data_IF_741708406000
#
_entry.id   IF_741708406000
#
_cell.length_a   1.000
_cell.length_b   1.000
_cell.length_c   1.000
_cell.angle_alpha   90.00
_cell.angle_beta   90.00
_cell.angle_gamma   90.00
#
_symmetry.space_group_name_H-M   'P 1'
#
loop_
_entity.id
_entity.type
_entity.pdbx_description
1 polymer ?
#
# COMPACT_ATOMS: atom_id res chain seq x y z
N UNK A 1 -3.48 -21.07 -15.59
CA UNK A 1 -3.53 -20.88 -16.53
C UNK A 1 -2.07 -20.12 -16.87
N UNK A 2 -1.75 -20.33 -17.94
CA UNK A 2 -0.62 -19.57 -18.43
C UNK A 2 -0.68 -18.63 -19.82
N UNK A 3 0.21 -17.30 -18.72
CA UNK A 3 0.53 -16.28 -19.61
C UNK A 3 1.87 -16.51 -20.44
N UNK A 4 1.80 -16.16 -21.68
CA UNK A 4 3.33 -15.45 -22.06
C UNK A 4 3.35 -13.96 -21.62
N UNK A 5 4.78 -13.54 -21.12
CA UNK A 5 5.09 -12.57 -21.18
C UNK A 5 6.74 -12.33 -21.85
N UNK A 6 6.64 -11.02 -22.39
CA UNK A 6 7.52 -10.81 -23.06
C UNK A 6 8.49 -9.75 -22.35
N UNK A 7 9.96 -10.44 -22.24
CA UNK A 7 10.93 -9.76 -21.46
C UNK A 7 12.06 -9.52 -22.21
N UNK A 8 12.95 -8.49 -22.26
CA UNK A 8 14.17 -8.22 -22.72
C UNK A 8 14.89 -9.13 -22.30
N UNK A 9 16.12 -9.48 -23.38
CA UNK A 9 17.39 -10.09 -22.75
C UNK A 9 18.20 -9.91 -21.57
N UNK A 10 17.79 -8.54 -21.24
CA UNK A 10 18.63 -8.17 -19.81
C UNK A 10 18.20 -8.69 -18.76
N UNK A 11 16.59 -7.98 -19.02
CA UNK A 11 15.95 -8.61 -18.01
C UNK A 11 15.78 -9.87 -17.74
N UNK A 12 15.47 -10.73 -18.45
CA UNK A 12 16.14 -12.28 -18.85
C UNK A 12 16.97 -12.77 -17.56
N UNK A 13 18.08 -12.02 -18.16
CA UNK A 13 19.97 -12.47 -17.64
C UNK A 13 19.66 -11.98 -15.70
N UNK A 14 19.05 -11.24 -16.14
CA UNK A 14 19.14 -10.44 -14.28
C UNK A 14 18.10 -11.71 -13.52
N UNK A 15 16.59 -11.77 -14.14
CA UNK A 15 15.88 -12.41 -13.12
C UNK A 15 16.46 -14.09 -13.30
N UNK A 16 17.16 -14.38 -14.11
CA UNK A 16 17.65 -15.93 -14.13
C UNK A 16 18.96 -15.94 -12.70
N UNK A 17 19.60 -15.20 -13.00
CA UNK A 17 21.31 -14.69 -12.30
C UNK A 17 20.21 -14.29 -10.79
N UNK A 18 19.01 -13.77 -10.21
CA UNK A 18 18.33 -13.46 -8.63
C UNK A 18 18.18 -15.47 -8.88
N UNK A 19 17.31 -15.62 -9.34
CA UNK A 19 16.87 -16.72 -9.56
C UNK A 19 17.72 -18.21 -8.58
N UNK A 20 18.72 -17.78 -9.35
CA UNK A 20 20.36 -19.11 -9.24
C UNK A 20 20.66 -18.39 -7.45
N UNK A 21 21.34 -17.18 -7.15
CA UNK A 21 21.03 -17.04 -6.24
C UNK A 21 20.17 -17.29 -4.89
N UNK A 22 18.86 -17.46 -4.80
CA UNK A 22 17.74 -17.67 -4.49
C UNK A 22 17.37 -18.53 -4.02
N UNK A 23 17.77 -19.92 -4.60
CA UNK A 23 17.79 -21.22 -5.02
C UNK A 23 16.12 -21.10 -5.28
N UNK A 24 15.77 -20.38 -6.31
CA UNK A 24 14.16 -20.61 -6.61
C UNK A 24 14.52 -20.72 -8.64
N UNK A 25 13.32 -20.79 -8.91
CA UNK A 25 12.81 -21.08 -10.46
C UNK A 25 12.74 -19.72 -11.22
N UNK A 26 12.99 -19.56 -12.15
CA UNK A 26 13.10 -18.04 -12.60
C UNK A 26 11.47 -17.41 -12.80
N UNK A 27 10.74 -19.05 -13.42
CA UNK A 27 9.40 -18.59 -12.56
C UNK A 27 8.98 -17.68 -12.04
N UNK A 28 9.25 -18.76 -11.09
CA UNK A 28 8.88 -18.19 -9.36
C UNK A 28 8.89 -16.94 -8.81
N UNK A 29 10.51 -16.05 -9.31
CA UNK A 29 10.85 -15.05 -9.48
C UNK A 29 10.22 -13.81 -9.97
N UNK A 30 9.43 -14.25 -11.14
CA UNK A 30 8.75 -13.27 -12.37
C UNK A 30 7.42 -13.67 -11.68
N UNK A 31 6.25 -14.31 -11.24
CA UNK A 31 4.92 -14.06 -10.47
C UNK A 31 5.45 -13.31 -9.12
N UNK A 32 6.79 -13.83 -8.43
CA UNK A 32 6.13 -12.64 -7.26
C UNK A 32 6.55 -11.73 -7.45
N UNK A 33 7.75 -11.04 -8.27
CA UNK A 33 7.80 -9.44 -8.98
C UNK A 33 6.31 -9.19 -9.25
N UNK A 34 5.77 -9.98 -10.43
CA UNK A 34 4.31 -9.46 -10.58
C UNK A 34 3.08 -9.08 -9.72
N UNK A 35 3.13 -9.72 -8.32
CA UNK A 35 2.43 -9.80 -7.41
C UNK A 35 2.38 -8.74 -6.48
N UNK A 36 4.14 -8.67 -6.36
CA UNK A 36 4.08 -7.29 -5.47
C UNK A 36 4.12 -5.90 -6.04
N UNK A 37 4.27 -6.13 -7.63
CA UNK A 37 4.21 -4.81 -7.96
C UNK A 37 2.43 -4.73 -8.16
N UNK A 38 1.58 -5.62 -8.30
CA UNK A 38 0.30 -5.44 -8.16
C UNK A 38 -0.30 -4.99 -6.98
N UNK A 39 0.61 -5.83 -5.71
CA UNK A 39 -0.23 -5.41 -4.51
C UNK A 39 -0.21 -4.07 -3.88
N UNK A 40 1.52 -3.41 -4.81
CA UNK A 40 1.73 -2.17 -4.39
C UNK A 40 1.15 -0.98 -5.27
N UNK A 41 0.54 -1.54 -6.45
CA UNK A 41 -0.69 -0.22 -7.21
C UNK A 41 -1.62 -0.08 -6.80
N UNK A 42 -2.49 -1.62 -6.27
CA UNK A 42 -3.36 -1.67 -5.70
C UNK A 42 -3.81 -0.83 -4.01
N UNK A 43 -2.66 -1.36 -3.35
CA UNK A 43 -2.46 -0.18 -1.96
C UNK A 43 -2.18 1.51 -2.67
N UNK A 44 -1.71 1.83 -2.98
CA UNK A 44 -1.58 2.90 -3.51
C UNK A 44 -2.90 3.26 -4.54
N UNK A 45 -3.40 2.87 -5.14
CA UNK A 45 -5.00 2.78 -5.82
C UNK A 45 -6.33 3.44 -4.47
N UNK A 46 -6.48 2.08 -3.33
CA UNK A 46 -6.88 2.29 -2.50
C UNK A 46 -6.82 3.46 -1.19
N UNK A 47 -5.47 3.51 -1.37
CA UNK A 47 -5.20 4.81 -0.46
C UNK A 47 -5.62 6.68 -1.25
N UNK A 48 -5.44 6.16 -2.67
CA UNK A 48 -5.99 7.34 -3.14
C UNK A 48 -7.72 7.59 -3.14
N UNK A 49 -8.49 6.31 -3.55
CA UNK A 49 -9.77 6.56 -3.34
C UNK A 49 -10.16 6.86 -1.85
N UNK A 50 -9.27 6.24 -1.00
CA UNK A 50 -10.07 6.88 0.78
C UNK A 50 -10.20 8.35 0.80
N UNK A 51 -8.77 8.79 0.37
CA UNK A 51 -8.15 10.12 0.44
C UNK A 51 -9.19 11.14 -0.10
N UNK A 52 -9.87 10.29 -1.54
CA UNK A 52 -10.41 11.48 -2.56
C UNK A 52 -12.19 11.14 -1.75
N UNK A 53 -12.60 9.79 -1.29
CA UNK A 53 -13.79 9.65 -0.06
C UNK A 53 -14.17 10.93 1.10
N UNK A 54 -13.12 11.20 1.96
CA UNK A 54 -12.57 11.56 3.30
C UNK A 54 -12.90 12.92 2.40
N UNK A 55 -12.49 13.59 1.50
CA UNK A 55 -12.82 14.56 0.95
C UNK A 55 -14.02 14.95 0.24
N UNK A 56 -14.43 14.69 -0.21
CA UNK A 56 -15.62 14.30 -0.43
C UNK A 56 -16.92 14.39 0.78
N UNK A 57 -16.97 13.69 1.73
CA UNK A 57 -17.50 13.94 2.77
C UNK A 57 -17.14 15.07 3.62
N UNK A 58 -16.18 15.49 3.99
CA UNK A 58 -15.29 16.74 4.23
C UNK A 58 -16.49 18.04 3.68
N UNK A 59 -16.44 18.03 2.21
CA UNK A 59 -16.86 18.91 1.36
C UNK A 59 -18.83 19.10 1.48
N UNK A 60 -19.10 17.88 2.15
CA UNK A 60 -20.56 17.65 1.94
C UNK A 60 -20.88 17.66 3.52
N UNK A 61 -20.23 17.69 4.37
CA UNK A 61 -20.76 17.71 5.94
C UNK A 61 -19.71 18.57 6.52
N UNK A 62 -18.61 18.97 6.43
CA UNK A 62 -17.66 20.13 7.17
C UNK A 62 -17.15 19.18 8.30
N UNK A 63 -17.32 18.25 8.54
CA UNK A 63 -16.82 16.84 9.38
C UNK A 63 -15.06 16.60 9.48
N UNK A 64 -14.64 17.46 10.51
CA UNK A 64 -12.91 16.88 10.46
C UNK A 64 -12.77 16.78 11.62
N UNK A 65 -11.27 16.13 11.56
CA UNK A 65 -10.34 16.43 12.71
C UNK A 65 -9.44 17.42 12.41
N UNK A 66 -9.12 18.31 13.83
CA UNK A 66 -7.48 18.96 13.35
C UNK A 66 -6.25 18.05 13.67
N UNK A 67 -5.19 18.54 12.84
CA UNK A 67 -3.89 18.01 13.39
C UNK A 67 -3.26 17.76 14.53
N UNK A 68 -3.86 18.29 15.27
CA UNK A 68 -3.63 18.46 17.10
C UNK A 68 -4.01 17.29 17.66
N UNK A 69 -5.02 17.29 17.37
CA UNK A 69 -6.29 16.32 17.83
C UNK A 69 -5.83 14.54 17.73
N UNK A 70 -5.29 14.54 16.35
CA UNK A 70 -4.84 13.51 14.98
C UNK A 70 -3.47 13.13 15.89
N UNK A 71 -2.58 14.09 16.21
CA UNK A 71 -1.25 13.87 16.67
C UNK A 71 -0.91 13.30 18.49
N UNK A 72 -2.26 14.30 19.03
CA UNK A 72 -2.48 13.43 20.11
C UNK A 72 -2.79 12.27 20.38
N UNK A 73 -4.03 11.75 19.35
CA UNK A 73 -4.35 10.40 19.62
C UNK A 73 -3.36 9.58 19.41
N UNK A 74 -2.59 9.74 18.14
CA UNK A 74 -1.10 8.87 17.67
C UNK A 74 -0.05 9.03 18.51
N UNK A 75 -0.27 9.92 19.37
CA UNK A 75 1.01 9.52 20.63
C UNK A 75 0.38 9.17 21.50
N UNK A 76 -0.78 8.72 21.71
CA UNK A 76 -1.01 7.87 23.09
C UNK A 76 -1.07 6.47 22.78
N UNK A 77 -1.10 6.39 20.68
CA UNK A 77 -0.53 4.51 20.98
C UNK A 77 0.41 3.89 21.21
N UNK A 78 0.34 2.81 21.88
CA UNK A 78 1.41 2.04 22.71
C UNK A 78 1.39 2.35 24.33
N UNK A 79 1.25 3.07 24.71
CA UNK A 79 0.82 3.29 26.12
C UNK A 79 -0.88 3.24 26.77
N UNK A 80 -0.35 3.49 28.33
CA UNK A 80 -1.75 3.27 28.95
C UNK A 80 -2.80 4.33 28.57
N UNK A 81 -2.43 5.37 28.05
CA UNK A 81 -3.47 6.25 27.71
C UNK A 81 -4.05 6.45 26.44
N UNK A 82 -3.52 5.12 25.73
CA UNK A 82 -4.15 4.79 24.19
C UNK A 82 -5.51 4.70 24.53
N UNK A 83 -6.43 5.63 23.49
CA UNK A 83 -7.99 5.62 23.79
C UNK A 83 -8.20 5.15 21.88
N UNK A 84 -9.72 5.54 22.01
CA UNK A 84 -10.28 5.57 20.72
C UNK A 84 -10.22 7.08 20.32
N UNK A 85 -10.25 6.49 18.21
CA UNK A 85 -10.21 8.15 17.72
C UNK A 85 -11.08 9.03 18.03
N UNK A 86 -11.05 10.26 18.16
CA UNK A 86 -11.39 11.19 18.59
C UNK A 86 -12.78 11.13 17.31
N UNK A 87 -13.94 11.68 17.32
CA UNK A 87 -15.22 11.91 17.13
C UNK A 87 -14.75 13.32 15.92
N UNK A 88 -15.13 13.00 14.60
CA UNK A 88 -14.85 14.38 13.56
C UNK A 88 -16.23 15.33 14.03
N UNK A 89 -15.75 16.65 13.70
CA UNK A 89 -16.49 17.84 13.90
C UNK A 89 -16.55 18.81 13.03
N UNK A 90 -17.48 19.94 13.71
CA UNK A 90 -17.06 20.93 12.68
C UNK A 90 -16.48 22.21 12.97
#
# INVERSE_FOLDING_TARGET
MATSLKIDDTLKGRVQHLAAIRDRSAHWIMCEAIRAYVDREEARESFKAEALASWAEYQETGLHLTGEEMADWLNSWGTADEGECPPCHV
#
